data_IF_610357232881
#
_entry.id   IF_610357232881
#
_cell.length_a   1.000
_cell.length_b   1.000
_cell.length_c   1.000
_cell.angle_alpha   90.00
_cell.angle_beta   90.00
_cell.angle_gamma   90.00
#
_symmetry.space_group_name_H-M   'P 1'
#
loop_
_entity.id
_entity.type
_entity.pdbx_description
1 polymer ?
#
# COMPACT_ATOMS: atom_id res chain seq x y z
N UNK A 1 14.15 -16.91 3.75
CA UNK A 1 12.61 -16.03 4.30
C UNK A 1 12.98 -13.95 4.57
N UNK A 2 12.71 -13.51 3.81
CA UNK A 2 12.88 -11.62 3.92
C UNK A 2 11.61 -11.08 4.20
N UNK A 3 11.96 -10.11 5.60
CA UNK A 3 11.20 -9.35 6.10
C UNK A 3 11.85 -7.62 5.69
N UNK A 4 10.91 -6.71 4.85
CA UNK A 4 11.63 -6.14 3.64
C UNK A 4 10.95 -5.16 4.54
N UNK A 5 11.07 -3.91 5.28
CA UNK A 5 10.39 -2.11 5.84
C UNK A 5 11.16 -1.24 5.07
N UNK A 6 9.66 -1.23 4.42
CA UNK A 6 9.55 -0.03 3.94
C UNK A 6 8.76 1.29 4.65
N UNK A 7 9.08 2.46 4.49
CA UNK A 7 8.52 3.42 5.62
C UNK A 7 7.47 3.98 5.10
N UNK A 8 6.98 4.29 3.80
CA UNK A 8 6.17 4.10 3.23
C UNK A 8 5.53 2.97 2.45
N UNK A 9 3.68 2.76 2.07
CA UNK A 9 3.40 1.21 1.52
C UNK A 9 3.96 1.84 0.37
N UNK A 10 4.43 0.48 -0.12
CA UNK A 10 4.82 -0.19 -1.39
C UNK A 10 3.96 -0.46 -2.59
N UNK A 11 2.82 -1.37 -2.31
CA UNK A 11 1.58 -1.42 -2.41
C UNK A 11 0.51 -0.59 -1.87
N UNK A 12 -0.36 0.55 -2.67
CA UNK A 12 -1.42 1.04 -2.42
C UNK A 12 -2.38 1.58 -3.40
N UNK A 13 -3.51 2.18 -2.71
CA UNK A 13 -4.26 2.76 -4.22
C UNK A 13 -4.23 3.18 -5.44
N UNK A 14 -4.58 3.59 -6.46
CA UNK A 14 -4.07 4.50 -7.20
C UNK A 14 -4.06 5.73 -7.12
N UNK A 15 -3.22 6.53 -6.73
CA UNK A 15 -3.02 7.69 -6.48
C UNK A 15 -3.99 9.13 -7.09
N UNK A 16 -3.68 9.04 -8.03
CA UNK A 16 -4.83 9.69 -9.17
C UNK A 16 -6.48 10.18 -8.54
N UNK A 17 -6.75 8.82 -8.40
CA UNK A 17 -8.07 8.59 -7.60
C UNK A 17 -7.98 9.12 -5.99
N UNK A 18 -7.71 9.02 -5.22
CA UNK A 18 -7.19 9.61 -4.06
C UNK A 18 -7.10 11.26 -4.25
N UNK A 19 -6.37 11.81 -4.99
CA UNK A 19 -5.73 13.41 -5.41
C UNK A 19 -7.64 14.51 -5.92
N UNK A 20 -7.99 12.99 -6.92
CA UNK A 20 -9.25 13.67 -7.25
C UNK A 20 -10.06 13.29 -5.98
N UNK A 21 -10.62 12.92 -5.35
CA UNK A 21 -11.54 12.97 -4.25
C UNK A 21 -11.18 13.82 -3.13
N UNK A 22 -9.48 14.29 -2.83
CA UNK A 22 -9.00 15.52 -1.88
C UNK A 22 -9.32 16.67 -2.64
N UNK A 23 -9.21 16.62 -3.45
CA UNK A 23 -9.53 18.46 -4.68
C UNK A 23 -11.31 18.46 -4.47
N UNK A 24 -12.13 17.73 -4.00
CA UNK A 24 -13.48 18.12 -3.26
C UNK A 24 -13.70 18.81 -1.80
N UNK A 25 -12.40 18.12 -1.21
CA UNK A 25 -12.63 18.61 0.24
C UNK A 25 -11.21 20.33 0.63
N UNK A 26 -12.23 20.70 1.20
CA UNK A 26 -11.48 21.84 2.09
C UNK A 26 -10.34 21.89 2.62
N UNK A 27 -9.10 22.74 2.04
CA UNK A 27 -7.73 22.01 2.74
C UNK A 27 -7.04 20.86 2.02
N UNK A 28 -7.06 20.81 0.47
CA UNK A 28 -6.61 19.51 0.43
C UNK A 28 -4.93 19.73 0.04
N UNK A 29 -4.41 21.45 0.32
CA UNK A 29 -3.00 21.22 -0.26
C UNK A 29 -1.68 20.59 0.62
N UNK A 30 -2.07 20.21 2.51
CA UNK A 30 -1.60 19.60 2.87
C UNK A 30 -1.38 17.73 2.70
N UNK A 31 -2.38 17.73 1.71
CA UNK A 31 -2.49 16.18 1.51
C UNK A 31 -1.44 16.17 -0.02
N UNK A 32 -1.58 17.18 -0.75
CA UNK A 32 -1.18 16.93 -2.11
C UNK A 32 0.56 16.79 -1.79
N UNK A 33 1.23 17.17 -0.40
CA UNK A 33 2.72 17.08 -0.48
C UNK A 33 2.68 15.58 0.45
N UNK A 34 1.92 15.05 0.73
CA UNK A 34 1.70 13.88 1.56
C UNK A 34 1.73 12.72 0.70
N UNK A 35 0.90 12.59 -0.73
CA UNK A 35 0.62 12.05 -1.70
C UNK A 35 1.87 12.17 -2.67
N UNK A 36 2.56 13.01 -2.95
CA UNK A 36 3.78 13.19 -3.43
C UNK A 36 5.05 11.99 -2.97
N UNK A 37 5.07 12.09 -1.84
CA UNK A 37 5.69 11.07 -1.07
C UNK A 37 5.51 9.42 -1.10
N UNK A 38 4.49 9.23 -1.93
CA UNK A 38 4.36 7.57 -2.06
C UNK A 38 4.60 7.41 -3.09
N UNK A 39 5.02 5.80 -3.23
CA UNK A 39 5.66 4.97 -4.08
C UNK A 39 4.96 5.21 -5.53
N UNK A 40 3.35 5.29 -5.36
CA UNK A 40 2.44 5.10 -6.63
C UNK A 40 2.31 6.85 -6.91
N UNK A 41 3.27 8.13 -6.46
CA UNK A 41 3.36 9.23 -7.10
C UNK A 41 4.12 9.07 -8.70
N UNK A 42 3.23 9.68 -9.47
CA UNK A 42 3.57 9.49 -11.14
C UNK A 42 5.33 9.91 -11.11
N UNK A 43 5.86 10.78 -10.06
CA UNK A 43 7.00 11.77 -10.10
C UNK A 43 8.36 10.27 -9.60
N UNK A 44 7.76 9.40 -9.23
CA UNK A 44 8.66 7.85 -8.55
C UNK A 44 8.35 6.51 -9.25
N UNK A 45 7.68 6.61 -10.81
CA UNK A 45 7.16 5.65 -11.60
C UNK A 45 8.21 4.89 -11.78
N UNK A 46 9.59 5.61 -12.46
CA UNK A 46 10.75 4.64 -12.63
C UNK A 46 11.31 4.13 -11.56
N UNK A 47 11.23 4.56 -10.40
CA UNK A 47 12.14 4.18 -9.24
C UNK A 47 11.15 3.06 -8.90
N UNK A 48 9.98 2.97 -9.05
CA UNK A 48 9.20 2.36 -8.27
C UNK A 48 8.62 0.62 -8.93
N UNK A 49 8.85 0.80 -10.27
CA UNK A 49 9.19 0.39 -11.23
C UNK A 49 10.10 -0.86 -11.27
N UNK A 50 11.39 -0.11 -11.26
CA UNK A 50 12.66 -1.09 -10.50
C UNK A 50 13.01 -1.66 -9.69
N UNK A 51 12.06 -1.07 -8.67
CA UNK A 51 12.03 -1.69 -7.47
C UNK A 51 11.05 -2.67 -6.80
N UNK A 52 10.36 -2.69 -7.63
CA UNK A 52 9.45 -3.99 -7.98
C UNK A 52 9.73 -5.14 -8.85
N UNK A 53 10.52 -4.74 -9.78
CA UNK A 53 11.25 -5.89 -10.42
C UNK A 53 12.35 -6.27 -9.99
N UNK A 54 13.04 -5.74 -9.10
CA UNK A 54 13.83 -6.13 -8.27
C UNK A 54 13.85 -6.85 -6.87
N UNK A 55 12.49 -6.64 -6.44
CA UNK A 55 11.76 -7.22 -5.57
C UNK A 55 11.44 -9.02 -6.11
N UNK A 56 10.54 -8.87 -7.25
CA UNK A 56 10.26 -10.11 -7.83
C UNK A 56 11.98 -10.43 -8.70
N UNK A 57 12.63 -10.52 -8.94
CA UNK A 57 13.95 -10.91 -9.37
C UNK A 57 14.52 -11.55 -8.25
N UNK A 58 14.57 -10.95 -7.09
CA UNK A 58 14.93 -11.69 -5.58
C UNK A 58 14.02 -13.04 -5.28
N UNK A 59 12.93 -12.46 -5.25
CA UNK A 59 12.03 -13.42 -5.30
C UNK A 59 12.09 -14.73 -6.07
N UNK A 60 11.93 -14.96 -7.27
CA UNK A 60 12.39 -16.06 -8.15
C UNK A 60 13.27 -16.20 -8.49
N UNK A 61 14.58 -15.57 -8.32
CA UNK A 61 16.10 -16.00 -8.95
C UNK A 61 16.87 -17.01 -7.39
N UNK A 62 16.35 -16.24 -6.39
CA UNK A 62 17.11 -16.77 -5.24
C UNK A 62 16.00 -17.42 -4.48
N UNK A 63 15.09 -18.40 -4.57
CA UNK A 63 13.66 -18.78 -4.31
C UNK A 63 13.42 -18.41 -2.92
N UNK A 64 13.54 -16.92 -2.65
CA UNK A 64 13.27 -15.90 -1.15
C UNK A 64 11.37 -15.95 -1.23
N UNK A 65 11.19 -16.41 0.30
CA UNK A 65 9.80 -15.78 0.13
C UNK A 65 10.09 -14.11 0.73
N UNK A 66 9.58 -13.54 0.36
CA UNK A 66 9.63 -11.87 0.87
C UNK A 66 7.71 -11.55 1.23
N UNK A 67 8.20 -10.63 2.34
CA UNK A 67 7.10 -10.41 2.90
C UNK A 67 7.47 -8.74 3.10
N UNK A 68 7.33 -7.90 2.51
CA UNK A 68 7.20 -6.35 2.76
C UNK A 68 6.46 -5.71 4.22
N UNK A 69 6.82 -5.21 5.04
CA UNK A 69 6.07 -4.51 6.43
C UNK A 69 6.38 -2.76 6.43
N UNK A 70 5.51 -2.72 6.18
CA UNK A 70 5.12 -0.51 6.26
C UNK A 70 4.56 -0.14 7.10
N UNK A 71 4.51 1.21 7.85
CA UNK A 71 3.62 1.71 8.44
C UNK A 71 2.73 3.09 7.35
N UNK A 72 1.57 2.66 8.15
CA UNK A 72 0.62 4.56 7.39
C UNK A 72 0.04 4.81 7.98
N UNK A 73 -0.21 6.75 8.31
CA UNK A 73 -0.74 7.20 9.36
C UNK A 73 -2.12 6.91 9.43
N UNK A 74 -2.89 6.53 9.04
CA UNK A 74 -4.33 6.80 8.91
C UNK A 74 -4.92 5.35 9.23
N UNK A 75 -4.47 4.18 7.96
CA UNK A 75 -5.17 2.81 8.07
C UNK A 75 -4.43 1.62 8.24
N UNK A 76 -4.60 0.88 8.22
CA UNK A 76 -3.91 -0.36 8.14
C UNK A 76 -4.36 -1.21 6.81
N UNK A 77 -3.86 -2.26 5.86
CA UNK A 77 -4.74 -2.86 5.22
C UNK A 77 -3.40 -3.75 4.82
N UNK A 78 -3.67 -5.00 3.62
CA UNK A 78 -2.90 -5.62 3.23
C UNK A 78 -2.31 -5.77 1.69
N UNK A 79 -1.37 -5.44 0.82
CA UNK A 79 -1.22 -5.64 -0.45
C UNK A 79 -0.51 -7.01 -1.25
N UNK A 80 -0.99 -6.99 -1.94
CA UNK A 80 -0.47 -8.40 -2.64
C UNK A 80 0.76 -7.58 -4.04
N UNK A 81 1.78 -7.86 -4.74
CA UNK A 81 2.30 -8.00 -5.66
C UNK A 81 2.42 -9.46 -6.15
N UNK A 82 1.61 -9.68 -7.54
CA UNK A 82 1.88 -10.69 -8.42
C UNK A 82 2.87 -11.05 -9.07
N UNK A 83 4.13 -11.57 -8.61
CA UNK A 83 5.17 -11.99 -10.00
C UNK A 83 4.74 -12.82 -10.57
N UNK A 84 5.66 -12.74 -11.78
CA UNK A 84 5.49 -13.99 -12.85
C UNK A 84 5.25 -15.56 -11.96
N UNK A 85 6.15 -15.78 -10.95
CA UNK A 85 6.12 -17.11 -10.26
C UNK A 85 5.50 -17.21 -8.71
N UNK A 86 5.37 -15.63 -8.08
CA UNK A 86 5.43 -15.48 -6.57
C UNK A 86 4.65 -14.79 -6.45
N UNK A 87 3.61 -14.78 -5.09
CA UNK A 87 2.87 -13.65 -4.95
C UNK A 87 3.84 -12.67 -3.46
N UNK A 88 4.13 -11.63 -3.39
CA UNK A 88 4.69 -10.93 -2.86
C UNK A 88 3.61 -10.00 -1.51
N UNK A 89 3.40 -10.94 -0.16
CA UNK A 89 2.69 -9.87 0.45
C UNK A 89 3.57 -8.32 1.38
N UNK A 90 2.44 -7.76 1.74
CA UNK A 90 2.80 -6.23 2.26
C UNK A 90 1.79 -6.11 3.11
N UNK A 91 2.04 -6.41 4.12
CA UNK A 91 1.21 -5.37 5.77
C UNK A 91 1.85 -4.52 5.98
N UNK A 92 0.40 -3.40 6.29
CA UNK A 92 0.74 -2.05 6.42
C UNK A 92 -0.47 -1.71 7.98
N UNK A 93 0.70 -1.43 8.81
CA UNK A 93 0.26 -1.20 9.73
C UNK A 93 -0.18 0.54 10.17
N UNK A 94 -1.40 0.55 11.34
CA UNK A 94 -1.69 2.34 11.02
C UNK A 94 -1.08 2.81 12.15
N UNK A 95 -1.27 4.29 12.18
CA UNK A 95 -0.50 5.12 13.33
C UNK A 95 -0.98 5.19 14.12
N UNK A 96 -0.29 5.01 15.74
CA UNK A 96 -0.75 4.59 16.85
C UNK A 96 -1.05 5.78 17.28
N UNK A 97 -0.08 7.26 17.37
CA UNK A 97 -0.47 8.34 17.94
C UNK A 97 -1.54 8.77 17.05
N UNK A 98 -2.31 8.80 16.34
CA UNK A 98 -3.00 9.35 15.18
C UNK A 98 -4.29 9.48 15.29
N UNK A 99 -5.50 9.84 15.42
CA UNK A 99 -6.71 9.62 15.19
C UNK A 99 -7.42 8.84 14.05
N UNK A 100 -7.85 7.73 14.40
CA UNK A 100 -8.69 7.15 13.36
C UNK A 100 -9.29 7.71 11.95
N UNK A 101 -9.11 8.00 10.67
CA UNK A 101 -10.01 8.59 9.94
C UNK A 101 -11.83 8.75 10.43
N UNK A 102 -12.40 9.21 9.88
CA UNK A 102 -13.91 8.45 9.71
C UNK A 102 -14.26 7.24 8.92
N UNK A 103 -15.01 6.41 9.85
CA UNK A 103 -15.38 5.11 8.92
C UNK A 103 -15.89 5.77 7.61
N UNK A 104 -16.77 6.30 7.26
CA UNK A 104 -16.79 7.00 5.80
C UNK A 104 -16.02 7.14 4.95
N UNK A 105 -15.08 7.79 5.25
CA UNK A 105 -13.42 8.00 4.82
C UNK A 105 -12.92 6.63 4.15
N UNK A 106 -13.00 5.58 5.10
CA UNK A 106 -11.95 4.46 5.27
C UNK A 106 -12.99 3.70 4.06
N UNK A 107 -14.55 3.82 4.23
CA UNK A 107 -14.79 3.40 2.82
C UNK A 107 -15.18 4.04 1.82
N UNK A 108 -15.21 4.62 1.75
CA UNK A 108 -14.67 5.86 0.03
C UNK A 108 -13.42 5.40 0.29
N UNK A 109 -12.19 5.07 0.29
CA UNK A 109 -10.76 4.78 -0.07
C UNK A 109 -11.26 3.68 -0.33
N UNK A 110 -11.64 2.15 0.27
CA UNK A 110 -11.88 0.95 0.27
C UNK A 110 -12.92 1.18 -1.20
N UNK A 111 -13.70 1.76 -1.59
CA UNK A 111 -14.57 1.56 -2.74
C UNK A 111 -13.26 2.26 -3.86
N UNK A 112 -12.68 3.05 -3.97
CA UNK A 112 -11.20 3.53 -4.38
C UNK A 112 -9.75 2.23 -4.82
N UNK A 113 -10.31 1.14 -3.74
CA UNK A 113 -9.09 0.39 -3.64
C UNK A 113 -8.85 -0.78 -4.67
N UNK A 114 -10.12 -0.82 -5.28
CA UNK A 114 -10.36 -1.86 -6.30
C UNK A 114 -10.01 -0.93 -8.00
N UNK A 115 -9.47 0.09 -8.02
CA UNK A 115 -8.31 0.66 -8.94
C UNK A 115 -6.98 0.94 -8.82
N UNK A 116 -6.72 -0.28 -8.26
CA UNK A 116 -5.11 -0.49 -8.17
C UNK A 116 -4.53 0.22 -9.14
N UNK A 117 -3.02 1.01 -8.56
CA UNK A 117 -1.86 1.39 -9.55
C UNK A 117 -1.08 -0.42 -9.97
N UNK A 118 -0.54 -0.26 -11.65
CA UNK A 118 -0.28 -1.85 -12.11
C UNK A 118 1.05 -0.58 -12.76
N UNK A 119 1.89 -0.52 -12.05
CA UNK A 119 3.55 -0.06 -12.41
C UNK A 119 4.21 -0.83 -13.73
N UNK A 120 3.87 -2.61 -13.90
CA UNK A 120 4.53 -3.64 -14.79
C UNK A 120 3.51 -4.22 -15.27
N UNK A 121 3.59 -4.30 -16.31
CA UNK A 121 2.40 -4.93 -17.21
C UNK A 121 2.64 -6.11 -16.61
N UNK A 122 1.48 -6.64 -16.90
CA UNK A 122 1.31 -8.27 -16.23
C UNK A 122 1.72 -8.67 -14.90
N UNK A 123 1.91 -7.84 -13.90
CA UNK A 123 2.39 -8.11 -12.59
C UNK A 123 1.59 -7.07 -11.56
N UNK A 124 0.38 -8.04 -11.33
CA UNK A 124 -1.05 -6.87 -10.74
C UNK A 124 -0.67 -6.48 -9.37
N UNK A 125 -0.34 -5.42 -9.02
CA UNK A 125 -0.51 -4.62 -7.38
C UNK A 125 -2.06 -5.05 -7.11
N UNK A 126 -2.13 -5.27 -5.87
CA UNK A 126 -3.61 -5.54 -5.44
C UNK A 126 -3.68 -4.96 -3.64
N UNK A 127 -4.65 -4.08 -3.39
CA UNK A 127 -4.86 -4.24 -1.98
C UNK A 127 -6.20 -4.84 -1.96
N UNK A 128 -5.75 -5.84 -0.50
CA UNK A 128 -6.83 -6.58 0.04
C UNK A 128 -7.28 -6.46 1.33
N UNK A 129 -8.00 -6.95 1.64
CA UNK A 129 -8.31 -6.93 3.41
C UNK A 129 -7.48 -7.74 4.09
N UNK A 130 -7.43 -7.55 5.39
CA UNK A 130 -7.00 -8.38 6.24
C UNK A 130 -7.23 -9.51 6.63
N UNK A 131 -6.70 -10.65 7.11
CA UNK A 131 -7.62 -11.80 7.26
C UNK A 131 -8.90 -11.47 7.99
N UNK A 132 -9.62 -12.11 8.24
CA UNK A 132 -11.63 -12.28 8.49
C UNK A 132 -12.29 -10.83 8.32
N UNK A 133 -11.79 -10.01 7.88
CA UNK A 133 -11.77 -8.47 7.38
C UNK A 133 -12.44 -8.53 5.78
N UNK A 134 -13.71 -7.71 5.50
CA UNK A 134 -14.78 -7.64 4.30
C UNK A 134 -14.27 -6.26 3.45
N UNK A 135 -13.60 -5.34 4.35
CA UNK A 135 -13.30 -4.48 3.95
C UNK A 135 -11.74 -3.71 3.41
N UNK A 136 -11.20 -3.91 2.84
CA UNK A 136 -9.51 -3.56 2.41
C UNK A 136 -9.25 -2.81 3.63
N UNK A 137 -9.53 -1.39 3.92
CA UNK A 137 -8.68 -0.49 4.66
C UNK A 137 -9.50 -1.14 6.08
N UNK A 138 -8.27 -1.04 7.48
CA UNK A 138 -8.94 -1.11 8.66
C UNK A 138 -8.59 0.45 9.56
N UNK A 139 -9.64 1.21 9.87
CA UNK A 139 -9.72 2.27 10.39
C UNK A 139 -9.72 2.42 11.59
N UNK A 140 -8.62 1.75 12.14
CA UNK A 140 -8.45 1.50 14.14
C UNK A 140 -6.58 1.59 14.12
N UNK A 141 -6.36 1.72 14.99
CA UNK A 141 -4.97 1.95 15.84
C UNK A 141 -4.70 0.61 15.76
N UNK A 142 -3.56 -0.02 15.05
CA UNK A 142 -3.03 -1.15 15.44
C UNK A 142 -1.49 -1.31 15.25
N UNK A 143 -0.98 -2.81 15.35
CA UNK A 143 0.74 -2.37 15.52
C UNK A 143 1.24 -3.51 14.55
N UNK A 144 2.28 -4.72 13.93
CA UNK A 144 3.01 -5.38 13.50
C UNK A 144 3.70 -5.94 14.12
N UNK A 145 3.06 -6.85 14.92
CA UNK A 145 4.20 -7.91 16.02
C UNK A 145 5.00 -9.19 15.30
N UNK A 146 6.27 -9.24 15.42
CA UNK A 146 6.90 -10.04 14.53
C UNK A 146 7.34 -11.39 16.17
N UNK A 147 7.14 -12.74 15.85
CA UNK A 147 7.05 -13.45 16.73
C UNK A 147 8.37 -14.52 15.97
N UNK A 148 9.25 -14.85 17.12
CA UNK A 148 9.86 -15.93 16.11
C UNK A 148 10.29 -17.44 17.26
#
# INVERSE_FOLDING_TARGET
RILLMSSVPVIGPRLSLVEFFLHMMPSAQKYEDDLRDQWQSRWHRREWCRFLELLERIANDHDHEITIVSGEIHVATRGTFETIGKTIHQLVASGISHTAPPKAFARALGLLAWIGDHPLPERPTKLKPLPDRKGVYCAARNYLTLTR
#
